data_IF_972850240990
#
_entry.id   IF_972850240990
#
_cell.length_a   1.000
_cell.length_b   1.000
_cell.length_c   1.000
_cell.angle_alpha   90.00
_cell.angle_beta   90.00
_cell.angle_gamma   90.00
#
_symmetry.space_group_name_H-M   'P 1'
#
loop_
_entity.id
_entity.type
_entity.pdbx_description
1 polymer ?
#
# COMPACT_ATOMS: atom_id res chain seq x y z
N UNK A 1 4.79 -0.44 -10.60
CA UNK A 1 5.68 -0.23 -9.67
C UNK A 1 4.72 0.31 -8.71
N UNK A 2 5.14 -0.86 -7.76
CA UNK A 2 4.51 -1.45 -6.54
C UNK A 2 4.84 -1.04 -5.21
N UNK A 3 4.66 -0.07 -4.30
CA UNK A 3 4.70 0.45 -3.31
C UNK A 3 4.09 -0.33 -2.06
N UNK A 4 2.86 -0.92 -2.42
CA UNK A 4 2.20 -1.45 -1.32
C UNK A 4 1.49 -0.77 -0.17
N UNK A 5 2.35 0.43 0.25
CA UNK A 5 2.03 1.46 1.09
C UNK A 5 3.35 2.23 1.05
N UNK A 6 3.06 3.65 1.25
CA UNK A 6 3.89 4.93 1.26
C UNK A 6 4.35 5.25 2.51
N UNK A 7 4.39 4.09 3.69
CA UNK A 7 4.80 4.04 5.03
C UNK A 7 5.45 3.49 5.06
N UNK A 8 7.25 4.06 5.74
CA UNK A 8 8.31 2.96 5.67
C UNK A 8 8.17 2.08 6.64
N UNK A 9 7.26 3.08 7.83
CA UNK A 9 7.12 1.83 9.03
C UNK A 9 6.58 0.64 8.96
N UNK A 10 5.21 1.00 8.02
CA UNK A 10 4.46 -0.45 7.14
C UNK A 10 4.97 -1.61 6.74
N UNK A 11 5.96 -1.05 5.50
CA UNK A 11 7.18 -1.68 4.47
C UNK A 11 8.06 -2.54 5.75
N UNK A 12 8.53 -1.81 6.52
CA UNK A 12 9.52 -2.70 7.26
C UNK A 12 8.81 -4.05 7.95
N UNK A 13 7.67 -3.50 8.76
CA UNK A 13 7.03 -4.48 9.46
C UNK A 13 6.03 -5.92 8.75
N UNK A 14 5.93 -5.38 7.30
CA UNK A 14 5.61 -6.57 6.54
C UNK A 14 6.57 -7.10 5.68
N UNK A 15 8.31 -6.76 5.80
CA UNK A 15 9.66 -7.44 5.48
C UNK A 15 9.73 -6.98 4.09
N UNK A 16 9.26 -5.53 3.36
CA UNK A 16 9.52 -5.66 2.48
C UNK A 16 11.30 -4.66 3.02
N UNK A 17 11.93 -4.82 1.53
CA UNK A 17 13.64 -3.92 1.35
C UNK A 17 13.06 -2.71 1.32
N UNK A 18 12.34 -1.99 0.73
CA UNK A 18 12.03 -0.52 -0.47
C UNK A 18 11.25 -0.02 0.67
N UNK A 19 11.34 1.80 0.70
CA UNK A 19 10.76 3.05 1.16
C UNK A 19 10.42 3.49 0.52
N UNK A 20 9.52 4.07 0.89
CA UNK A 20 8.73 5.70 -0.03
C UNK A 20 9.72 6.30 -0.79
N UNK A 21 10.48 6.75 -0.60
CA UNK A 21 12.28 7.43 -1.67
C UNK A 21 12.45 6.49 -2.70
N UNK A 22 12.52 5.03 -2.87
CA UNK A 22 12.92 4.65 -3.85
C UNK A 22 11.74 3.98 -4.64
N UNK A 23 10.53 4.04 -4.08
CA UNK A 23 9.44 3.75 -5.00
C UNK A 23 9.32 4.95 -5.87
N UNK A 24 9.28 5.97 -5.35
CA UNK A 24 9.54 7.31 -5.89
C UNK A 24 10.63 7.90 -7.14
N UNK A 25 11.91 7.56 -6.61
CA UNK A 25 12.99 7.38 -7.35
C UNK A 25 12.53 6.28 -8.63
N UNK A 26 11.62 5.19 -8.23
CA UNK A 26 11.84 4.25 -9.55
C UNK A 26 10.58 4.61 -10.83
N UNK A 27 9.59 5.20 -9.94
CA UNK A 27 8.74 5.67 -11.07
C UNK A 27 9.17 6.77 -11.63
N UNK A 28 9.68 8.04 -11.24
CA UNK A 28 10.59 8.78 -12.18
C UNK A 28 11.21 8.47 -12.69
N UNK A 29 12.23 7.67 -13.23
CA UNK A 29 13.14 6.73 -13.88
C UNK A 29 12.07 6.34 -14.73
N UNK A 30 11.14 5.47 -14.59
CA UNK A 30 10.40 4.80 -15.19
C UNK A 30 9.50 5.56 -16.85
N UNK A 31 9.58 6.91 -16.16
CA UNK A 31 8.97 8.17 -17.04
C UNK A 31 9.56 8.54 -17.62
N UNK A 32 11.33 9.02 -17.03
CA UNK A 32 12.40 9.28 -17.89
C UNK A 32 12.88 8.85 -19.32
N UNK A 33 12.63 7.03 -18.86
CA UNK A 33 12.82 5.88 -19.74
C UNK A 33 11.81 6.39 -21.04
N UNK A 34 10.54 6.83 -21.23
CA UNK A 34 9.38 7.16 -21.71
C UNK A 34 8.47 5.91 -21.60
N UNK A 35 8.14 5.16 -20.43
CA UNK A 35 6.96 4.40 -20.19
C UNK A 35 6.21 5.33 -19.30
N UNK A 36 4.91 5.18 -20.06
CA UNK A 36 3.37 6.26 -20.16
C UNK A 36 2.15 5.60 -19.57
N UNK A 37 2.74 4.31 -19.81
CA UNK A 37 1.46 4.01 -19.11
C UNK A 37 1.92 2.51 -17.38
N UNK A 38 1.87 3.15 -16.51
CA UNK A 38 2.38 2.57 -14.76
C UNK A 38 1.16 2.58 -14.16
N UNK A 39 0.64 1.39 -13.84
CA UNK A 39 0.09 0.83 -12.91
C UNK A 39 0.40 0.71 -11.80
N UNK A 40 0.08 1.01 -10.69
CA UNK A 40 0.60 0.54 -9.11
C UNK A 40 -0.38 -0.08 -8.06
N UNK A 41 0.45 -0.97 -7.55
CA UNK A 41 -0.11 -1.85 -6.41
C UNK A 41 -0.56 -1.34 -5.10
N UNK A 42 -1.67 -1.27 -4.73
CA UNK A 42 -1.71 -0.89 -3.00
C UNK A 42 -1.92 -1.70 -2.37
N UNK A 43 -1.67 -2.26 -1.15
CA UNK A 43 -2.81 -2.78 -0.21
C UNK A 43 -3.15 -2.20 1.28
N UNK A 44 -4.68 -2.46 1.26
CA UNK A 44 -4.81 -1.95 2.51
C UNK A 44 -5.45 -3.01 3.43
N UNK A 45 -5.27 -2.35 4.55
CA UNK A 45 -5.65 -3.81 5.68
C UNK A 45 -3.89 -4.28 6.06
N UNK A 46 -2.94 -3.59 5.67
CA UNK A 46 -1.55 -4.32 6.34
C UNK A 46 -1.49 -4.06 8.09
N UNK A 47 -1.37 -4.96 8.35
CA UNK A 47 -0.55 -4.80 9.96
C UNK A 47 -0.47 -3.34 10.59
N UNK A 48 -0.51 -2.70 11.50
CA UNK A 48 -0.74 -1.75 12.28
C UNK A 48 -0.99 -0.24 11.30
N UNK A 49 -1.63 -0.33 9.93
CA UNK A 49 -2.05 0.43 9.24
C UNK A 49 -3.51 0.97 9.95
N UNK A 50 -4.00 2.39 9.65
CA UNK A 50 -4.90 2.94 10.14
C UNK A 50 -5.69 3.84 8.60
N UNK A 51 -7.07 4.23 8.72
CA UNK A 51 -7.33 4.90 7.84
C UNK A 51 -6.74 6.25 7.52
N UNK A 52 -5.81 7.16 8.18
CA UNK A 52 -5.32 8.44 8.00
C UNK A 52 -3.69 7.54 7.17
N UNK A 53 -3.32 6.40 7.38
CA UNK A 53 -2.13 5.69 6.75
C UNK A 53 -2.14 5.38 5.40
N UNK A 54 -3.64 5.34 4.80
CA UNK A 54 -4.58 4.76 3.83
C UNK A 54 -4.04 5.58 2.91
N UNK A 55 -4.74 7.02 3.66
CA UNK A 55 -4.81 8.89 2.72
C UNK A 55 -3.50 9.23 2.81
N UNK A 56 -2.76 9.14 3.55
CA UNK A 56 -1.61 9.53 2.79
C UNK A 56 -0.61 8.42 2.01
N UNK A 57 -1.00 7.15 2.02
CA UNK A 57 -0.49 6.44 0.72
C UNK A 57 -1.28 7.35 -0.76
N UNK A 58 -2.41 7.53 -0.06
CA UNK A 58 -2.99 7.84 -1.82
C UNK A 58 -2.83 9.10 -2.37
N UNK A 59 -2.37 10.06 -1.10
CA UNK A 59 -1.79 11.57 -1.27
C UNK A 59 -0.59 11.54 -1.93
N UNK A 60 0.67 10.47 -1.68
CA UNK A 60 1.60 10.07 -2.05
C UNK A 60 1.71 9.56 -3.86
N UNK A 61 0.97 8.38 -3.64
CA UNK A 61 0.42 8.26 -5.33
C UNK A 61 0.04 9.00 -6.28
N UNK A 62 -1.23 10.28 -5.34
CA UNK A 62 -1.38 11.17 -6.73
C UNK A 62 -0.55 11.72 -7.00
N UNK A 63 0.48 12.25 -6.68
CA UNK A 63 1.53 13.01 -6.79
C UNK A 63 2.42 12.51 -7.85
N UNK A 64 2.54 11.23 -8.26
CA UNK A 64 3.17 10.94 -8.63
C UNK A 64 2.09 10.35 -10.19
N UNK A 65 0.63 10.62 -9.93
CA UNK A 65 -0.18 10.20 -11.37
C UNK A 65 0.11 9.36 -12.60
N UNK A 66 0.00 7.81 -11.27
CA UNK A 66 0.39 6.81 -12.10
C UNK A 66 -1.20 6.75 -13.36
N UNK A 67 -1.00 5.70 -14.35
CA UNK A 67 -2.29 6.08 -15.48
C UNK A 67 -3.37 5.19 -14.73
N UNK A 68 -2.61 4.00 -13.37
CA UNK A 68 -3.54 3.27 -12.93
C UNK A 68 -3.21 2.85 -11.21
N UNK A 69 -4.58 2.68 -10.55
CA UNK A 69 -3.94 2.01 -9.52
C UNK A 69 -4.66 0.72 -9.13
N UNK A 70 -4.35 -0.25 -9.15
CA UNK A 70 -4.66 -1.90 -8.62
C UNK A 70 -4.72 -1.54 -6.78
N UNK A 71 -6.17 -1.80 -6.48
CA UNK A 71 -6.20 -1.86 -4.71
C UNK A 71 -6.88 -2.89 -4.45
N UNK A 72 -5.96 -3.58 -3.55
CA UNK A 72 -6.38 -5.13 -2.69
C UNK A 72 -6.01 -4.93 -1.35
N UNK A 73 -6.94 -6.18 -1.08
CA UNK A 73 -6.68 -6.16 0.43
C UNK A 73 -5.88 -7.15 0.89
N UNK A 74 -5.55 -6.82 2.29
CA UNK A 74 -4.48 -7.81 2.90
C UNK A 74 -5.41 -9.32 2.63
N UNK A 75 -4.38 -10.52 2.13
CA UNK A 75 -5.15 -11.64 2.60
C UNK A 75 -3.89 -12.19 3.11
N UNK A 76 -4.22 -12.87 4.31
CA UNK A 76 -3.06 -13.97 4.94
C UNK A 76 -3.02 -15.41 4.04
N UNK A 77 -2.22 -15.44 3.68
CA UNK A 77 -1.36 -16.80 2.96
C UNK A 77 -1.20 -17.40 4.35
N UNK A 78 -0.94 -18.97 4.51
CA UNK A 78 -0.71 -19.79 5.67
C UNK A 78 0.74 -20.15 5.68
N UNK A 79 1.24 -19.55 4.39
CA UNK A 79 2.64 -19.84 4.28
C UNK A 79 3.62 -18.63 4.24
N UNK A 80 2.75 -17.49 4.46
CA UNK A 80 3.91 -16.37 4.55
C UNK A 80 4.73 -16.25 5.70
N UNK A 81 5.41 -15.36 5.82
CA UNK A 81 6.29 -15.11 7.20
C UNK A 81 5.27 -14.22 8.09
N UNK A 82 4.35 -13.34 7.13
CA UNK A 82 3.52 -12.52 8.15
C UNK A 82 2.10 -13.36 8.65
N UNK A 83 1.90 -14.19 8.39
CA UNK A 83 1.54 -15.09 8.98
C UNK A 83 1.75 -16.28 9.94
N UNK A 84 3.13 -16.54 10.43
CA UNK A 84 3.60 -16.74 11.19
C UNK A 84 4.19 -16.12 12.26
N UNK A 85 4.29 -14.50 11.98
CA UNK A 85 4.56 -13.71 12.95
C UNK A 85 3.21 -13.36 13.05
N UNK A 86 2.40 -13.69 13.15
CA UNK A 86 0.55 -13.07 13.37
C UNK A 86 0.56 -14.60 14.19
N UNK A 87 0.87 -15.24 14.16
CA UNK A 87 0.46 -16.77 14.77
C UNK A 87 2.04 -16.83 15.90
N UNK A 88 3.19 -16.23 16.24
CA UNK A 88 4.12 -16.10 17.45
C UNK A 88 4.12 -14.95 17.99
N UNK A 89 3.64 -14.11 17.59
CA UNK A 89 3.40 -12.64 18.25
C UNK A 89 1.94 -11.90 18.02
N UNK A 90 1.14 -12.12 19.16
CA UNK A 90 0.31 -11.20 19.02
C UNK A 90 0.23 -9.86 19.47
N UNK A 91 1.18 -8.94 19.17
CA UNK A 91 1.41 -7.92 18.96
C UNK A 91 1.15 -6.80 17.64
N UNK A 92 0.62 -7.91 16.50
CA UNK A 92 0.15 -6.60 15.45
C UNK A 92 -1.71 -6.64 15.65
N UNK A 93 -1.87 -5.52 15.61
CA UNK A 93 -3.71 -5.96 15.27
C UNK A 93 -3.58 -5.34 13.41
N UNK A 94 -4.71 -6.15 13.27
CA UNK A 94 -5.59 -6.57 12.08
C UNK A 94 -6.31 -5.44 12.31
N UNK A 95 -6.82 -4.11 11.13
CA UNK A 95 -7.79 -3.27 11.18
C UNK A 95 -8.71 -4.24 11.37
N UNK A 96 -10.31 -2.95 11.79
CA UNK A 96 -11.49 -3.94 12.30
C UNK A 96 -12.06 -4.07 10.82
N UNK A 97 -12.77 -4.79 10.55
CA UNK A 97 -14.02 -4.84 9.36
C UNK A 97 -14.63 -3.68 9.12
N UNK A 98 -14.75 -2.77 10.49
CA UNK A 98 -15.60 -1.39 9.84
C UNK A 98 -14.28 0.05 9.52
N UNK A 99 -13.11 -0.59 10.28
CA UNK A 99 -12.19 0.33 9.33
C UNK A 99 -11.76 0.20 7.79
N UNK A 100 -11.88 -1.28 7.39
CA UNK A 100 -11.26 -1.87 6.58
C UNK A 100 -12.24 -1.47 5.39
N UNK A 101 -14.02 -1.39 5.75
CA UNK A 101 -15.28 -0.61 4.95
C UNK A 101 -14.71 0.56 4.68
N UNK A 102 -13.72 1.48 6.01
CA UNK A 102 -13.74 2.96 5.39
C UNK A 102 -12.74 3.30 4.65
N UNK A 103 -11.40 2.15 5.21
CA UNK A 103 -10.40 2.38 3.66
C UNK A 103 -10.87 1.96 2.20
N UNK A 104 -11.53 1.14 2.20
CA UNK A 104 -12.60 0.74 0.53
C UNK A 104 -13.05 1.87 0.07
N UNK A 105 -14.00 2.71 0.80
CA UNK A 105 -14.47 3.59 0.77
C UNK A 105 -14.13 5.00 0.30
N UNK A 106 -12.87 4.99 0.93
CA UNK A 106 -11.52 6.27 0.33
C UNK A 106 -10.84 6.33 -0.83
N UNK A 107 -10.42 4.76 -0.83
CA UNK A 107 -9.72 4.53 -2.00
C UNK A 107 -10.65 4.28 -2.95
N UNK A 108 -12.09 3.85 -2.93
CA UNK A 108 -13.01 3.89 -4.39
C UNK A 108 -13.17 5.48 -4.79
N UNK A 109 -13.41 6.16 -4.09
CA UNK A 109 -13.31 7.80 -4.17
C UNK A 109 -12.15 8.56 -4.68
N UNK A 110 -11.01 7.79 -4.36
CA UNK A 110 -9.79 8.81 -4.99
C UNK A 110 -9.96 8.19 -6.54
N UNK A 111 -10.25 6.43 -6.97
CA UNK A 111 -10.12 5.94 -8.16
C UNK A 111 -10.78 6.86 -8.88
N UNK A 112 -11.90 7.22 -8.63
CA UNK A 112 -12.81 8.21 -9.43
C UNK A 112 -12.26 9.42 -9.51
N UNK A 113 -11.59 10.14 -8.66
CA UNK A 113 -10.26 11.06 -9.30
C UNK A 113 -9.50 11.39 -9.95
N UNK A 114 -8.69 10.18 -10.03
CA UNK A 114 -7.05 9.69 -11.11
C UNK A 114 -7.51 9.67 -12.82
#
# INVERSE_FOLDING_TARGET
>A
INPQSMNDDTLRLIGRNHDHDKVIAIFNLARDLGFDNINMDMILGLPSEHLSDVEKTIEEIRKLSPESITVHGLALKRASRLYEDFLMEKKYALPSQEEMNLMYEKTDRMARDL
#
